data_IF_037914126226
#
_entry.id   IF_037914126226
#
_cell.length_a   1.000
_cell.length_b   1.000
_cell.length_c   1.000
_cell.angle_alpha   90.00
_cell.angle_beta   90.00
_cell.angle_gamma   90.00
#
_symmetry.space_group_name_H-M   'P 1'
#
loop_
_entity.id
_entity.type
_entity.pdbx_description
1 polymer ?
#
# COMPACT_ATOMS: atom_id res chain seq x y z
N UNK A 1 18.72 -3.50 11.82
CA UNK A 1 19.85 -4.55 11.77
C UNK A 1 20.75 -4.49 12.18
N UNK A 2 20.80 -5.17 13.77
CA UNK A 2 21.84 -5.40 14.25
C UNK A 2 22.62 -6.73 13.93
N UNK A 3 23.88 -6.53 12.99
CA UNK A 3 24.41 -7.79 12.66
C UNK A 3 25.29 -8.02 13.72
N UNK A 4 25.43 -9.02 14.54
CA UNK A 4 26.49 -9.41 15.57
C UNK A 4 27.36 -10.32 14.93
N UNK A 5 28.65 -10.48 14.01
CA UNK A 5 29.55 -10.98 13.74
C UNK A 5 30.38 -11.17 14.97
N UNK A 6 30.37 -12.48 15.74
CA UNK A 6 31.60 -13.03 16.60
C UNK A 6 32.52 -13.82 15.56
N UNK A 7 33.66 -12.93 15.93
CA UNK A 7 34.90 -13.68 15.06
C UNK A 7 35.50 -15.37 15.78
N UNK A 8 35.71 -16.05 15.01
CA UNK A 8 36.05 -17.41 14.98
C UNK A 8 37.44 -16.82 16.17
N UNK A 9 37.28 -17.68 17.45
CA UNK A 9 38.84 -17.87 18.38
C UNK A 9 39.31 -19.16 18.27
N UNK A 10 40.05 -19.21 17.78
CA UNK A 10 40.82 -20.45 17.81
C UNK A 10 41.25 -20.64 18.73
N UNK A 11 40.99 -21.88 19.92
CA UNK A 11 40.99 -22.17 21.19
C UNK A 11 42.00 -23.84 21.07
N UNK A 12 43.51 -23.79 21.46
CA UNK A 12 44.49 -24.68 21.47
C UNK A 12 43.77 -25.77 22.73
N UNK A 13 43.50 -26.89 22.49
CA UNK A 13 43.06 -28.09 22.82
C UNK A 13 44.07 -28.64 23.97
N UNK A 14 44.44 -28.09 25.23
CA UNK A 14 45.50 -28.13 26.32
C UNK A 14 45.29 -29.71 26.30
N UNK A 15 44.67 -30.33 25.92
CA UNK A 15 45.08 -32.18 26.33
C UNK A 15 45.69 -32.55 24.96
N UNK A 16 44.79 -32.04 23.68
CA UNK A 16 45.57 -32.63 22.57
C UNK A 16 46.83 -32.13 21.91
N UNK A 17 46.56 -30.53 22.29
CA UNK A 17 47.81 -29.47 21.77
C UNK A 17 47.41 -29.13 20.12
N UNK A 18 46.08 -29.85 19.55
CA UNK A 18 45.40 -29.54 18.68
C UNK A 18 44.70 -28.06 18.59
N UNK A 19 44.52 -27.27 17.12
CA UNK A 19 44.05 -26.29 17.21
C UNK A 19 42.61 -26.51 17.37
N UNK A 20 41.92 -26.38 17.78
CA UNK A 20 39.97 -26.55 17.37
C UNK A 20 39.84 -25.01 16.64
N UNK A 21 39.27 -25.60 16.06
CA UNK A 21 38.36 -24.32 15.49
C UNK A 21 36.76 -24.53 15.72
N UNK A 22 36.35 -23.42 16.70
CA UNK A 22 34.72 -23.20 17.33
C UNK A 22 34.19 -22.75 16.09
N UNK A 23 33.34 -23.33 15.28
CA UNK A 23 32.41 -22.77 14.90
C UNK A 23 31.40 -22.34 15.41
N UNK A 24 31.49 -20.78 14.52
CA UNK A 24 31.22 -19.36 14.74
C UNK A 24 29.33 -19.86 14.40
N UNK A 25 28.23 -19.84 15.27
CA UNK A 25 27.34 -19.59 15.04
C UNK A 25 27.10 -18.03 14.49
N UNK A 26 25.92 -17.79 13.35
CA UNK A 26 25.73 -16.10 13.23
C UNK A 26 24.65 -16.35 13.05
N UNK A 27 24.38 -15.36 13.63
CA UNK A 27 22.29 -14.57 14.51
C UNK A 27 22.57 -13.88 13.08
N UNK A 28 21.23 -13.89 12.44
CA UNK A 28 21.16 -13.03 11.21
C UNK A 28 19.22 -12.44 11.81
N UNK A 29 19.78 -11.15 12.53
CA UNK A 29 17.83 -10.45 12.71
C UNK A 29 17.18 -9.66 11.53
N UNK A 30 16.11 -10.29 11.26
CA UNK A 30 15.99 -9.57 10.11
C UNK A 30 14.94 -8.94 10.61
N UNK A 31 14.98 -7.35 10.38
CA UNK A 31 13.78 -6.36 10.59
C UNK A 31 12.73 -6.48 9.48
N UNK A 32 11.92 -6.44 9.75
CA UNK A 32 10.27 -6.54 9.01
C UNK A 32 10.25 -5.92 7.56
N UNK A 33 11.13 -4.80 7.17
CA UNK A 33 11.43 -3.77 5.75
C UNK A 33 12.66 -3.97 4.95
N UNK A 34 13.10 -5.41 5.12
CA UNK A 34 14.36 -5.36 4.01
C UNK A 34 13.22 -5.68 2.67
N UNK A 35 13.16 -5.07 2.17
CA UNK A 35 12.55 -5.29 0.15
C UNK A 35 13.77 -6.03 -0.56
N UNK A 36 15.20 -6.04 -0.10
CA UNK A 36 15.90 -6.73 -1.07
C UNK A 36 16.36 -7.89 -0.43
N UNK A 37 16.19 -9.25 -1.17
CA UNK A 37 16.95 -10.52 -1.17
C UNK A 37 18.06 -10.13 -1.07
N UNK A 38 19.05 -9.78 -1.55
CA UNK A 38 20.35 -10.18 -1.97
C UNK A 38 21.31 -9.78 -0.65
N UNK A 39 21.05 -9.59 0.30
CA UNK A 39 21.92 -9.34 1.88
C UNK A 39 21.71 -11.53 2.22
N UNK A 40 20.09 -11.70 2.41
CA UNK A 40 20.06 -13.21 2.55
C UNK A 40 20.68 -13.95 1.57
N UNK A 41 20.75 -13.61 0.27
CA UNK A 41 21.35 -14.56 -0.81
C UNK A 41 22.81 -14.87 0.03
N UNK A 42 23.28 -13.68 -0.12
CA UNK A 42 24.67 -13.78 -0.05
C UNK A 42 25.08 -14.10 1.16
N UNK A 43 24.91 -14.35 2.44
CA UNK A 43 24.39 -14.94 3.74
C UNK A 43 24.51 -16.24 3.22
N UNK A 44 23.13 -16.72 2.50
CA UNK A 44 23.02 -18.05 2.47
C UNK A 44 23.90 -18.95 1.57
N UNK A 45 23.70 -18.07 0.58
CA UNK A 45 24.84 -18.83 -0.77
C UNK A 45 26.06 -18.59 -0.67
N UNK A 46 26.90 -17.15 -0.04
CA UNK A 46 28.43 -17.00 -0.65
C UNK A 46 29.48 -17.36 1.00
N UNK A 47 28.28 -17.57 1.81
CA UNK A 47 30.09 -17.73 3.50
C UNK A 47 29.71 -19.25 3.38
N UNK A 48 28.52 -19.77 3.16
CA UNK A 48 28.38 -21.34 3.41
C UNK A 48 29.44 -22.29 2.81
N UNK A 49 30.26 -22.05 1.66
CA UNK A 49 31.23 -22.79 0.66
C UNK A 49 32.49 -23.36 1.62
N UNK A 50 33.11 -21.95 2.06
CA UNK A 50 34.48 -22.15 3.01
C UNK A 50 34.25 -22.60 4.26
N UNK A 51 32.80 -23.36 4.55
CA UNK A 51 32.78 -24.09 6.32
C UNK A 51 32.22 -25.40 5.86
N UNK A 52 32.80 -26.37 6.85
CA UNK A 52 32.33 -27.23 6.70
C UNK A 52 30.98 -27.79 7.45
N UNK A 53 30.67 -27.23 8.52
CA UNK A 53 29.29 -27.27 8.88
C UNK A 53 28.63 -25.78 8.92
N UNK A 54 28.49 -24.86 7.74
CA UNK A 54 27.39 -23.60 8.43
C UNK A 54 26.35 -23.84 8.94
N UNK A 55 26.16 -23.37 9.99
CA UNK A 55 24.59 -23.00 10.62
C UNK A 55 23.82 -21.79 10.68
N UNK A 56 23.06 -21.74 10.01
CA UNK A 56 22.41 -20.49 9.96
C UNK A 56 20.87 -20.36 10.86
N UNK A 57 20.61 -19.29 12.00
CA UNK A 57 19.23 -19.17 12.80
C UNK A 57 19.08 -18.08 12.21
N UNK A 58 17.90 -18.24 11.86
CA UNK A 58 16.76 -17.23 11.55
C UNK A 58 15.70 -16.90 12.67
N UNK A 59 15.87 -15.23 13.26
CA UNK A 59 14.90 -15.35 14.26
C UNK A 59 14.26 -13.81 13.98
N UNK A 60 12.94 -14.12 13.55
CA UNK A 60 11.74 -12.85 13.06
C UNK A 60 10.81 -13.01 13.70
N UNK A 61 9.91 -11.81 13.83
CA UNK A 61 8.59 -11.96 13.84
C UNK A 61 7.71 -11.94 12.71
N UNK A 62 6.68 -11.95 12.98
CA UNK A 62 6.01 -11.64 11.67
C UNK A 62 5.98 -10.17 11.37
N UNK A 63 5.92 -10.12 9.90
CA UNK A 63 5.52 -8.68 9.01
C UNK A 63 4.28 -8.47 8.97
N UNK A 64 4.20 -7.08 8.31
CA UNK A 64 3.31 -6.31 7.82
C UNK A 64 3.13 -6.53 6.04
N UNK A 65 4.67 -6.69 5.62
CA UNK A 65 5.05 -6.92 4.13
C UNK A 65 4.79 -8.11 3.59
N UNK A 66 4.02 -9.07 2.84
CA UNK A 66 3.95 -10.05 2.25
C UNK A 66 5.15 -10.45 0.69
N UNK A 67 5.54 -9.53 0.07
CA UNK A 67 6.22 -9.34 -0.80
C UNK A 67 8.22 -9.45 -0.33
N UNK A 68 8.04 -9.60 1.03
CA UNK A 68 9.53 -9.21 1.80
C UNK A 68 9.88 -11.23 2.17
N UNK A 69 11.29 -11.20 2.04
CA UNK A 69 12.00 -11.97 1.63
C UNK A 69 11.99 -13.28 3.13
N UNK A 70 11.67 -12.65 4.46
CA UNK A 70 10.85 -12.78 5.88
C UNK A 70 9.29 -13.40 5.18
N UNK A 71 8.57 -13.41 4.50
CA UNK A 71 7.27 -13.32 4.42
C UNK A 71 7.26 -14.66 3.16
N UNK A 72 8.65 -15.19 2.08
CA UNK A 72 8.68 -15.98 1.95
C UNK A 72 9.65 -17.38 2.46
N UNK A 73 10.69 -16.77 3.43
CA UNK A 73 11.16 -17.94 4.31
C UNK A 73 9.80 -18.24 5.21
N UNK A 74 9.15 -17.33 5.72
CA UNK A 74 7.94 -17.70 6.52
C UNK A 74 6.67 -18.77 6.10
N UNK A 75 6.63 -18.76 4.22
CA UNK A 75 6.08 -19.54 3.85
C UNK A 75 6.81 -20.97 3.40
N UNK A 76 7.87 -20.96 3.43
CA UNK A 76 8.66 -22.11 3.18
C UNK A 76 8.89 -23.03 4.39
N UNK A 77 8.54 -22.16 5.88
CA UNK A 77 8.50 -23.04 7.15
C UNK A 77 7.16 -23.42 7.17
N UNK A 78 5.99 -23.12 6.67
CA UNK A 78 4.28 -23.55 6.86
C UNK A 78 4.42 -24.64 6.12
N UNK A 79 4.95 -24.70 4.67
CA UNK A 79 5.05 -25.59 3.69
C UNK A 79 5.43 -26.79 4.25
N UNK A 80 6.92 -26.54 5.00
CA UNK A 80 7.39 -27.95 5.71
C UNK A 80 6.63 -28.45 6.61
N UNK A 81 6.14 -27.91 8.13
CA UNK A 81 5.53 -28.05 9.06
C UNK A 81 3.93 -28.95 8.51
N UNK A 82 3.39 -28.10 7.23
CA UNK A 82 2.35 -29.07 7.00
C UNK A 82 2.61 -30.40 5.69
N UNK A 83 3.64 -30.59 5.51
CA UNK A 83 4.03 -31.72 4.73
C UNK A 83 4.07 -31.64 2.87
N UNK A 84 3.72 -30.08 2.66
CA UNK A 84 3.82 -29.94 1.53
C UNK A 84 5.08 -29.81 0.71
N UNK A 85 6.42 -29.72 1.45
CA UNK A 85 7.62 -29.38 1.26
C UNK A 85 8.62 -30.31 1.79
N UNK A 86 9.64 -31.43 1.39
CA UNK A 86 10.57 -31.75 2.39
C UNK A 86 11.77 -31.01 2.36
N UNK A 87 12.36 -30.68 3.47
CA UNK A 87 13.78 -30.23 3.00
C UNK A 87 14.75 -30.15 4.45
N UNK A 88 15.62 -31.44 4.76
CA UNK A 88 15.76 -31.64 5.43
C UNK A 88 17.04 -31.23 5.83
N UNK A 89 17.84 -30.01 5.53
CA UNK A 89 18.30 -28.79 5.71
C UNK A 89 17.69 -27.55 6.71
N UNK A 90 16.41 -27.67 6.55
CA UNK A 90 15.52 -26.51 6.94
C UNK A 90 14.97 -27.27 8.18
N UNK A 91 15.06 -26.65 8.64
CA UNK A 91 13.99 -26.82 10.48
C UNK A 91 13.68 -25.55 10.79
N UNK A 92 12.15 -25.53 10.52
CA UNK A 92 11.40 -24.81 10.82
C UNK A 92 10.69 -24.81 12.02
N UNK A 93 10.71 -23.67 12.96
CA UNK A 93 10.10 -23.21 14.15
C UNK A 93 9.09 -22.48 13.70
N UNK A 94 7.48 -22.59 14.12
CA UNK A 94 7.03 -21.27 14.22
C UNK A 94 6.21 -20.90 15.22
N UNK A 95 5.76 -20.09 15.88
CA UNK A 95 4.92 -19.96 17.13
C UNK A 95 4.44 -18.38 16.72
N UNK A 96 3.13 -18.69 16.16
CA UNK A 96 2.24 -17.45 15.97
C UNK A 96 0.67 -17.94 15.63
N UNK A 97 -0.20 -16.85 15.54
CA UNK A 97 -1.26 -17.37 15.38
C UNK A 97 -1.60 -17.19 13.57
N UNK A 98 -2.60 -17.93 12.93
CA UNK A 98 -3.16 -17.74 11.99
C UNK A 98 -3.56 -16.36 11.63
N UNK A 99 -4.07 -16.27 10.24
CA UNK A 99 -4.88 -15.26 10.33
C UNK A 99 -6.15 -14.77 10.34
N UNK A 100 -6.87 -16.13 10.67
CA UNK A 100 -8.33 -16.33 10.60
C UNK A 100 -8.50 -16.60 12.08
N UNK A 101 -7.34 -16.80 13.51
CA UNK A 101 -7.53 -16.70 14.78
C UNK A 101 -7.98 -15.65 15.20
N UNK A 102 -8.88 -15.90 16.32
CA UNK A 102 -9.40 -15.29 17.27
C UNK A 102 -8.25 -14.29 18.07
N UNK A 103 -8.28 -12.93 17.67
CA UNK A 103 -6.44 -12.75 18.88
C UNK A 103 -7.31 -12.31 19.97
N UNK A 104 -8.61 -12.20 20.33
CA UNK A 104 -8.92 -11.60 21.75
C UNK A 104 -8.87 -12.54 22.74
N UNK A 105 -8.67 -14.19 22.17
CA UNK A 105 -9.21 -15.23 23.31
C UNK A 105 -7.82 -15.54 23.77
N UNK A 106 -7.69 -15.21 25.09
CA UNK A 106 -6.64 -15.76 25.52
C UNK A 106 -5.81 -16.95 25.12
N UNK A 107 -6.31 -17.85 25.00
CA UNK A 107 -5.58 -19.22 24.67
C UNK A 107 -5.06 -19.55 23.63
N UNK A 108 -5.45 -18.41 22.81
CA UNK A 108 -4.90 -18.68 21.72
C UNK A 108 -3.12 -17.85 21.95
N UNK A 109 -2.87 -16.93 23.05
CA UNK A 109 -1.82 -15.81 23.50
C UNK A 109 -0.75 -17.23 24.12
N UNK A 110 -1.23 -18.35 24.43
CA UNK A 110 -0.11 -19.57 25.28
C UNK A 110 0.92 -19.95 23.37
N UNK A 111 -0.59 -19.76 22.24
CA UNK A 111 -0.04 -20.99 21.31
C UNK A 111 1.22 -20.09 20.30
N UNK A 112 0.87 -18.41 20.66
CA UNK A 112 1.87 -17.48 20.18
C UNK A 112 3.14 -17.37 21.13
N UNK A 113 2.93 -17.99 22.27
CA UNK A 113 3.97 -17.38 23.33
C UNK A 113 3.89 -19.01 24.11
N UNK A 114 4.91 -19.77 23.86
CA UNK A 114 5.09 -21.00 24.68
C UNK A 114 5.63 -20.66 25.82
N UNK A 115 6.35 -19.70 26.17
CA UNK A 115 7.02 -19.46 27.73
C UNK A 115 6.40 -18.20 28.03
N UNK A 116 5.15 -17.90 27.71
CA UNK A 116 4.20 -17.16 28.26
C UNK A 116 3.76 -17.75 30.53
N UNK A 117 4.31 -16.75 31.33
CA UNK A 117 3.72 -17.23 32.58
C UNK A 117 5.20 -17.39 32.99
N UNK A 118 6.41 -18.27 32.12
CA UNK A 118 7.80 -18.09 32.47
C UNK A 118 8.42 -17.09 32.30
N UNK A 119 8.86 -16.60 31.15
CA UNK A 119 9.50 -15.06 30.89
C UNK A 119 8.66 -14.23 31.16
N UNK A 120 7.46 -14.01 30.35
CA UNK A 120 6.38 -12.92 30.71
C UNK A 120 5.25 -12.91 31.04
N UNK A 121 4.71 -12.22 32.06
CA UNK A 121 3.86 -12.74 32.73
C UNK A 121 2.69 -12.20 32.03
N UNK A 122 1.38 -13.23 31.96
CA UNK A 122 -0.31 -12.99 31.39
C UNK A 122 -0.04 -11.51 31.80
N UNK A 123 -0.57 -11.28 32.83
CA UNK A 123 -1.09 -9.33 33.31
C UNK A 123 -0.22 -8.54 31.95
N UNK A 124 0.88 -8.40 31.89
CA UNK A 124 1.81 -7.86 31.60
C UNK A 124 0.86 -7.82 29.33
N UNK A 125 0.55 -9.06 29.23
CA UNK A 125 -0.35 -9.76 27.89
C UNK A 125 -1.62 -8.64 27.60
N UNK A 126 -2.72 -8.78 29.17
CA UNK A 126 -3.66 -8.38 29.16
C UNK A 126 -3.15 -7.05 29.40
N UNK A 127 -2.36 -6.39 29.96
CA UNK A 127 -2.00 -4.64 29.77
C UNK A 127 -2.10 -4.30 28.22
N UNK A 128 -1.26 -5.05 27.56
CA UNK A 128 -1.14 -5.08 26.34
C UNK A 128 -2.32 -4.85 25.18
N UNK A 129 -2.83 -5.73 25.58
CA UNK A 129 -4.16 -6.25 24.69
C UNK A 129 -5.20 -5.21 25.15
N UNK A 130 -5.48 -4.36 26.20
CA UNK A 130 -6.40 -3.56 26.60
C UNK A 130 -5.89 -2.05 25.80
N UNK A 131 -4.89 -1.65 26.09
CA UNK A 131 -4.12 -0.88 24.53
C UNK A 131 -4.76 -0.90 23.43
N UNK A 132 -4.15 -2.55 23.24
CA UNK A 132 -4.42 -2.82 21.52
C UNK A 132 -6.01 -2.76 21.20
N UNK A 133 -7.43 -2.44 22.30
CA UNK A 133 -8.58 -2.03 22.12
C UNK A 133 -8.69 -0.64 21.61
N UNK A 134 -7.98 0.11 21.90
CA UNK A 134 -8.05 1.80 21.80
C UNK A 134 -8.00 1.97 20.30
N UNK A 135 -7.17 1.53 19.52
CA UNK A 135 -6.89 1.87 18.50
C UNK A 135 -5.95 0.86 17.32
N UNK A 136 -6.90 0.94 16.11
CA UNK A 136 -6.16 -0.14 15.06
C UNK A 136 -5.12 -0.08 14.42
N UNK A 137 -4.04 0.74 15.45
CA UNK A 137 -2.69 0.92 15.15
C UNK A 137 -2.28 -0.05 16.36
N UNK A 138 -2.87 0.16 17.54
CA UNK A 138 -2.39 -0.79 18.82
C UNK A 138 -2.55 -2.04 18.93
N UNK A 139 -4.20 -2.32 18.02
CA UNK A 139 -4.56 -3.96 17.81
C UNK A 139 -3.17 -4.30 16.45
N UNK A 140 -3.03 -3.85 15.23
CA UNK A 140 -1.97 -4.10 14.80
C UNK A 140 -0.55 -4.33 15.25
N UNK A 141 -0.22 -3.81 16.40
CA UNK A 141 0.91 -3.79 17.17
C UNK A 141 1.17 -4.66 17.76
N UNK A 142 -0.21 -5.16 18.20
CA UNK A 142 -0.62 -6.36 19.19
C UNK A 142 0.07 -7.48 18.88
N UNK A 143 -1.09 -7.78 17.85
CA UNK A 143 -1.25 -9.04 16.70
C UNK A 143 -0.04 -9.27 16.12
N UNK A 144 0.70 -8.25 15.39
CA UNK A 144 2.20 -8.35 15.27
C UNK A 144 3.06 -8.82 16.52
N UNK A 145 3.59 -8.18 17.32
CA UNK A 145 4.92 -8.27 18.10
C UNK A 145 4.34 -9.11 19.36
N UNK A 146 3.15 -9.58 19.89
CA UNK A 146 2.97 -10.40 20.81
C UNK A 146 2.25 -11.75 20.67
N UNK A 147 1.74 -11.87 19.45
CA UNK A 147 0.88 -12.82 18.88
C UNK A 147 1.49 -13.23 17.25
N UNK A 148 2.73 -12.97 17.19
CA UNK A 148 3.26 -13.45 16.01
C UNK A 148 2.38 -13.27 14.41
N UNK A 149 1.31 -12.47 14.74
CA UNK A 149 0.34 -13.19 13.45
C UNK A 149 0.51 -11.64 12.74
N UNK A 150 0.73 -12.39 11.23
CA UNK A 150 0.73 -11.12 9.89
C UNK A 150 -0.18 -10.17 9.90
N UNK A 151 -0.07 -8.65 9.57
CA UNK A 151 -1.32 -8.24 9.44
C UNK A 151 -1.06 -7.45 8.84
N UNK A 152 -1.83 -6.44 7.72
CA UNK A 152 -1.81 -5.84 6.29
C UNK A 152 -1.17 -4.69 6.85
N UNK A 153 -1.26 -4.07 7.53
CA UNK A 153 -0.30 -3.00 7.54
C UNK A 153 -0.35 -2.07 9.05
N UNK A 154 0.90 -1.44 9.58
CA UNK A 154 1.19 -1.29 11.08
C UNK A 154 -0.13 0.10 11.18
N UNK A 155 -0.56 0.90 10.06
CA UNK A 155 -1.35 1.78 10.31
C UNK A 155 -2.26 1.42 9.59
N UNK A 156 -3.83 1.43 9.22
CA UNK A 156 -4.55 1.67 8.02
C UNK A 156 -4.55 3.34 7.88
N UNK A 157 -4.54 3.91 7.02
CA UNK A 157 -5.00 5.30 6.83
C UNK A 157 -6.79 5.15 7.14
N UNK A 158 -7.16 4.78 5.36
CA UNK A 158 -8.64 4.52 5.49
C UNK A 158 -9.23 3.65 6.40
N UNK A 159 -10.63 3.94 7.38
CA UNK A 159 -11.19 2.73 7.49
C UNK A 159 -12.12 2.51 6.38
N UNK A 160 -11.82 1.17 6.08
CA UNK A 160 -12.33 0.63 5.18
C UNK A 160 -13.77 0.08 5.05
N UNK A 161 -14.55 0.13 6.27
CA UNK A 161 -15.71 -0.05 6.95
C UNK A 161 -16.55 1.10 5.98
N UNK A 162 -16.14 2.56 6.75
CA UNK A 162 -16.61 3.36 6.18
C UNK A 162 -15.98 4.07 4.64
N UNK A 163 -15.11 3.68 3.99
CA UNK A 163 -14.84 3.41 2.91
C UNK A 163 -16.45 2.66 1.82
N UNK A 164 -16.53 1.52 2.40
CA UNK A 164 -17.44 1.26 2.24
C UNK A 164 -18.96 1.18 1.59
N UNK A 165 -19.34 1.87 3.08
CA UNK A 165 -20.04 2.64 3.08
C UNK A 165 -20.54 3.70 2.44
N UNK A 166 -19.81 3.80 1.52
CA UNK A 166 -19.27 5.20 0.68
C UNK A 166 -19.70 4.88 -0.93
N UNK A 167 -20.00 3.30 -0.93
CA UNK A 167 -20.02 2.92 -2.42
C UNK A 167 -21.27 2.06 -3.03
N UNK A 168 -22.42 3.46 -3.22
CA UNK A 168 -23.23 3.54 -3.80
C UNK A 168 -22.94 3.19 -5.40
N UNK A 169 -24.54 3.31 -5.98
CA UNK A 169 -24.19 3.21 -7.53
C UNK A 169 -24.13 4.53 -8.15
N UNK A 170 -23.20 4.45 -9.09
CA UNK A 170 -22.86 5.53 -9.86
C UNK A 170 -23.58 5.39 -11.17
N UNK A 171 -24.90 6.45 -11.45
CA UNK A 171 -24.96 6.40 -13.23
C UNK A 171 -24.38 7.63 -13.85
N UNK A 172 -23.31 7.00 -14.87
CA UNK A 172 -22.27 7.61 -15.60
C UNK A 172 -23.39 8.62 -16.55
N UNK A 173 -24.48 8.23 -17.07
CA UNK A 173 -25.19 8.97 -17.79
C UNK A 173 -25.88 10.53 -17.74
N UNK A 174 -26.02 9.84 -15.92
CA UNK A 174 -26.21 11.31 -15.26
C UNK A 174 -25.25 12.83 -14.93
N UNK A 175 -24.20 12.38 -15.11
CA UNK A 175 -23.13 13.10 -14.83
C UNK A 175 -22.57 13.94 -16.32
N UNK A 176 -23.23 13.23 -17.48
CA UNK A 176 -22.78 13.59 -18.67
C UNK A 176 -22.99 14.57 -18.85
N UNK A 177 -21.77 15.67 -19.37
CA UNK A 177 -22.09 17.78 -19.47
C UNK A 177 -21.52 18.22 -18.12
N UNK A 178 -21.43 17.57 -17.26
CA UNK A 178 -21.63 17.99 -15.80
C UNK A 178 -19.78 18.57 -15.75
N UNK A 179 -19.29 19.89 -14.77
CA UNK A 179 -18.20 19.52 -14.53
C UNK A 179 -17.54 18.51 -13.63
N UNK A 180 -16.41 18.31 -13.77
CA UNK A 180 -15.61 17.51 -13.05
C UNK A 180 -13.75 17.76 -13.30
N UNK A 181 -13.20 17.23 -12.73
CA UNK A 181 -11.81 17.27 -12.09
C UNK A 181 -11.30 16.13 -12.49
N UNK A 182 -9.90 16.20 -12.77
CA UNK A 182 -9.24 15.08 -13.01
C UNK A 182 -7.81 15.28 -11.85
N UNK A 183 -7.40 13.78 -11.88
CA UNK A 183 -6.10 13.55 -11.71
C UNK A 183 -5.21 11.99 -12.33
N UNK A 184 -4.46 12.57 -12.62
CA UNK A 184 -3.44 11.63 -13.74
C UNK A 184 -2.15 11.06 -12.98
N UNK A 185 -2.36 9.78 -12.62
CA UNK A 185 -0.86 9.34 -11.73
C UNK A 185 -0.71 8.18 -13.05
N UNK A 186 0.52 8.92 -13.43
CA UNK A 186 0.94 8.33 -14.64
C UNK A 186 2.01 6.90 -14.41
N UNK A 187 2.29 5.65 -14.62
CA UNK A 187 3.38 4.42 -14.30
C UNK A 187 4.28 5.29 -15.64
N UNK A 188 5.45 4.79 -15.47
CA UNK A 188 6.64 5.08 -16.12
C UNK A 188 7.17 4.07 -16.98
N UNK A 189 6.48 3.13 -16.88
CA UNK A 189 6.82 1.51 -17.71
C UNK A 189 5.76 0.31 -17.75
N UNK A 190 5.50 -0.17 -16.81
CA UNK A 190 4.75 -1.45 -16.85
C UNK A 190 3.78 -1.32 -15.65
N UNK A 191 3.48 -0.37 -14.72
CA UNK A 191 3.16 -0.50 -12.89
C UNK A 191 1.23 0.19 -13.67
N UNK A 192 0.60 0.35 -12.64
CA UNK A 192 -0.86 0.81 -12.65
C UNK A 192 -0.76 1.97 -13.09
N UNK A 193 -1.28 2.71 -14.49
CA UNK A 193 -1.70 3.95 -14.62
C UNK A 193 -3.40 3.93 -14.11
N UNK A 194 -3.21 5.45 -13.49
CA UNK A 194 -4.61 5.73 -13.17
C UNK A 194 -5.17 6.77 -13.35
N UNK A 195 -6.46 7.19 -13.86
CA UNK A 195 -7.19 8.42 -13.34
C UNK A 195 -8.50 8.56 -12.98
N UNK A 196 -8.52 9.22 -12.26
CA UNK A 196 -10.24 9.57 -11.81
C UNK A 196 -10.30 10.77 -11.67
N UNK A 197 -11.75 10.49 -12.01
CA UNK A 197 -12.46 11.92 -12.68
C UNK A 197 -13.29 12.57 -10.82
N UNK A 198 -13.58 13.27 -10.63
CA UNK A 198 -13.95 14.22 -9.18
C UNK A 198 -15.34 14.94 -9.90
N UNK A 199 -16.62 14.83 -9.55
CA UNK A 199 -17.79 15.44 -9.74
C UNK A 199 -18.08 16.06 -8.50
N UNK A 200 -18.09 17.40 -8.17
CA UNK A 200 -18.56 18.36 -7.27
C UNK A 200 -20.20 18.34 -7.01
N UNK A 201 -20.31 18.30 -5.47
CA UNK A 201 -21.70 18.30 -5.63
C UNK A 201 -22.18 19.74 -5.77
N UNK A 202 -23.91 19.49 -6.63
CA UNK A 202 -24.29 20.34 -7.37
C UNK A 202 -24.64 21.46 -6.03
N UNK A 203 -25.16 20.98 -4.99
CA UNK A 203 -25.90 21.62 -3.64
C UNK A 203 -25.15 20.97 -2.57
N UNK A 204 -25.70 21.39 -1.41
CA UNK A 204 -25.22 20.72 -0.09
C UNK A 204 -25.79 18.85 0.76
N UNK A 205 -26.20 18.71 -0.31
CA UNK A 205 -27.50 17.51 0.23
C UNK A 205 -26.47 16.47 -1.25
N UNK A 206 -26.22 16.63 -2.11
CA UNK A 206 -25.16 15.98 -2.78
C UNK A 206 -24.14 15.63 -2.76
N UNK A 207 -23.48 14.59 -2.89
CA UNK A 207 -22.14 13.95 -2.34
C UNK A 207 -20.86 13.98 -4.12
N UNK A 208 -19.56 13.92 -3.63
CA UNK A 208 -18.65 14.22 -4.54
C UNK A 208 -18.88 12.80 -5.00
N UNK A 209 -18.52 12.64 -6.55
CA UNK A 209 -19.06 11.52 -6.82
C UNK A 209 -17.83 11.26 -7.90
N UNK A 210 -17.09 9.96 -7.75
CA UNK A 210 -15.73 9.56 -7.89
C UNK A 210 -16.14 8.34 -9.27
N UNK A 211 -15.40 8.69 -10.40
CA UNK A 211 -15.30 7.33 -11.39
C UNK A 211 -13.78 7.63 -11.90
N UNK A 212 -13.26 6.10 -11.49
CA UNK A 212 -11.89 6.15 -11.33
C UNK A 212 -11.80 5.11 -13.07
N UNK A 213 -10.64 5.45 -13.56
CA UNK A 213 -10.10 4.60 -14.59
C UNK A 213 -8.48 4.13 -14.34
N UNK A 214 -8.40 2.87 -14.87
CA UNK A 214 -7.68 2.30 -14.21
C UNK A 214 -6.54 1.59 -16.13
N UNK A 215 -5.41 1.03 -16.37
CA UNK A 215 -4.64 0.75 -16.72
C UNK A 215 -3.58 -0.31 -16.79
N UNK A 216 -3.28 -1.34 -17.47
CA UNK A 216 -2.08 -2.06 -17.58
C UNK A 216 -2.23 -2.84 -18.66
N UNK A 217 -0.89 -2.76 -19.27
CA UNK A 217 -0.16 -3.62 -20.38
C UNK A 217 -0.52 -4.88 -20.80
N UNK A 218 -1.33 -5.18 -21.07
CA UNK A 218 -1.95 -6.68 -22.07
C UNK A 218 -0.77 -7.89 -21.61
N UNK A 219 -0.07 -7.73 -22.30
CA UNK A 219 1.40 -8.16 -22.37
C UNK A 219 1.67 -8.77 -20.89
N UNK A 220 1.80 -8.15 -20.20
CA UNK A 220 2.44 -8.55 -18.74
C UNK A 220 1.26 -8.57 -17.89
N UNK A 221 -0.08 -8.83 -17.92
CA UNK A 221 -1.22 -8.86 -16.98
C UNK A 221 -0.71 -10.40 -16.38
N UNK A 222 -0.76 -11.38 -16.93
CA UNK A 222 -1.13 -13.08 -15.88
C UNK A 222 0.29 -13.29 -15.25
N UNK A 223 1.69 -12.34 -15.89
CA UNK A 223 2.90 -12.35 -15.48
C UNK A 223 2.56 -11.72 -13.88
N UNK A 224 1.94 -10.58 -13.68
CA UNK A 224 1.37 -9.81 -12.60
C UNK A 224 0.58 -10.22 -11.71
N UNK A 225 -0.33 -10.89 -12.33
CA UNK A 225 -1.25 -11.97 -11.55
C UNK A 225 -0.38 -13.17 -10.56
N UNK A 226 0.08 -13.38 -11.29
CA UNK A 226 1.20 -14.79 -11.07
C UNK A 226 1.95 -14.00 -9.80
N UNK A 227 3.03 -12.86 -9.88
CA UNK A 227 3.86 -11.91 -8.93
C UNK A 227 3.15 -11.18 -7.92
N UNK A 228 2.27 -10.95 -8.03
CA UNK A 228 1.87 -10.00 -6.98
C UNK A 228 0.16 -10.05 -6.29
N UNK A 229 -0.13 -11.67 -6.91
CA UNK A 229 -0.66 -12.37 -6.24
C UNK A 229 -2.44 -11.67 -6.40
N UNK A 230 -2.62 -10.37 -7.28
CA UNK A 230 -3.85 -9.90 -7.32
C UNK A 230 -4.79 -10.20 -8.66
N UNK A 231 -5.64 -9.71 -8.21
CA UNK A 231 -6.83 -10.84 -9.31
C UNK A 231 -7.37 -9.68 -10.78
N UNK A 232 -5.73 -8.95 -11.24
CA UNK A 232 -6.34 -7.78 -12.42
C UNK A 232 -6.73 -8.54 -13.62
N UNK A 233 -6.39 -10.29 -13.66
CA UNK A 233 -7.33 -10.37 -14.55
C UNK A 233 -8.60 -10.58 -14.75
N UNK A 234 -9.26 -10.41 -13.51
CA UNK A 234 -10.53 -10.61 -13.41
C UNK A 234 -11.38 -9.01 -13.18
N UNK A 235 -10.58 -8.41 -12.84
CA UNK A 235 -10.70 -7.17 -12.75
C UNK A 235 -10.98 -6.04 -14.31
N UNK A 236 -10.14 -7.07 -15.22
CA UNK A 236 -10.32 -6.47 -16.30
C UNK A 236 -11.10 -7.10 -17.51
N UNK A 237 -11.19 -8.03 -17.20
CA UNK A 237 -12.68 -8.94 -17.62
C UNK A 237 -13.96 -8.25 -17.39
N UNK A 238 -13.93 -7.73 -16.07
CA UNK A 238 -15.13 -7.17 -15.69
C UNK A 238 -15.03 -5.20 -16.25
N UNK A 239 -14.41 -4.82 -16.89
CA UNK A 239 -13.99 -3.48 -17.58
C UNK A 239 -13.53 -2.81 -16.00
N UNK A 240 -13.36 -3.15 -14.66
CA UNK A 240 -12.69 -2.21 -13.94
C UNK A 240 -11.30 -1.77 -14.61
N UNK A 241 -10.31 -2.59 -15.67
CA UNK A 241 -8.75 -2.06 -15.87
C UNK A 241 -9.20 -2.54 -17.28
N UNK A 242 -8.70 -1.18 -17.97
CA UNK A 242 -8.36 -1.22 -19.70
C UNK A 242 -7.11 -1.91 -19.59
N UNK A 243 -6.83 -2.59 -20.81
CA UNK A 243 -5.52 -2.42 -21.34
C UNK A 243 -4.66 -2.14 -22.60
N UNK A 244 -3.61 -2.13 -21.85
CA UNK A 244 -3.12 -1.69 -23.62
C UNK A 244 -2.33 -2.42 -24.18
N UNK A 245 -2.06 -2.12 -25.97
CA UNK A 245 -0.92 -3.05 -26.50
C UNK A 245 0.30 -3.37 -26.25
N UNK A 246 0.79 -4.25 -25.76
CA UNK A 246 2.23 -4.69 -25.62
C UNK A 246 2.68 -4.38 -23.85
N UNK A 247 3.69 -4.61 -24.17
CA UNK A 247 4.42 -4.58 -22.52
C UNK A 247 4.78 -3.58 -21.62
N UNK A 248 4.52 -2.23 -22.09
CA UNK A 248 4.27 -1.09 -21.35
C UNK A 248 3.14 -0.43 -21.28
N UNK A 249 2.77 0.34 -20.67
CA UNK A 249 1.43 1.30 -21.19
C UNK A 249 1.72 2.27 -22.13
N UNK A 250 0.78 2.03 -23.43
CA UNK A 250 0.61 3.04 -24.19
C UNK A 250 0.07 3.89 -24.05
N UNK A 251 0.63 5.25 -23.75
CA UNK A 251 -0.07 6.76 -23.60
C UNK A 251 -0.60 6.86 -24.73
N UNK A 252 -0.34 6.71 -26.07
CA UNK A 252 -1.53 7.42 -26.87
C UNK A 252 -2.90 6.70 -26.89
N UNK A 253 -3.01 5.47 -26.51
CA UNK A 253 -4.77 4.81 -25.54
C UNK A 253 -4.96 5.67 -24.60
N UNK A 254 -4.35 6.15 -23.95
CA UNK A 254 -4.87 6.40 -22.36
C UNK A 254 -5.72 8.05 -22.75
N UNK A 255 -4.75 8.74 -24.23
CA UNK A 255 -5.01 9.92 -24.71
C UNK A 255 -6.36 9.83 -25.27
N UNK A 256 -6.24 8.83 -26.46
CA UNK A 256 -7.66 8.74 -26.64
C UNK A 256 -8.87 8.48 -25.99
N UNK A 257 -8.45 7.88 -24.73
CA UNK A 257 -9.78 7.63 -24.11
C UNK A 257 -9.97 8.76 -23.14
N UNK A 258 -8.93 9.93 -22.69
CA UNK A 258 -9.54 11.28 -22.09
C UNK A 258 -9.97 11.85 -23.40
N UNK A 259 -9.64 11.83 -24.18
CA UNK A 259 -10.38 12.78 -25.62
C UNK A 259 -11.87 12.27 -24.94
N UNK A 260 -12.44 11.08 -25.21
CA UNK A 260 -13.58 10.39 -25.33
C UNK A 260 -14.12 10.73 -24.21
N UNK A 261 -13.32 10.80 -22.40
CA UNK A 261 -14.28 11.28 -21.55
C UNK A 261 -14.51 12.75 -21.86
N UNK A 262 -13.61 13.59 -22.29
CA UNK A 262 -13.92 15.40 -22.40
C UNK A 262 -14.78 15.32 -23.50
N UNK A 263 -15.68 14.49 -24.03
CA UNK A 263 -16.82 14.73 -25.24
C UNK A 263 -17.74 14.13 -24.12
N UNK A 264 -17.95 14.00 -23.59
CA UNK A 264 -19.05 13.26 -22.65
C UNK A 264 -19.24 14.20 -21.07
N UNK A 265 -17.93 14.65 -20.67
CA UNK A 265 -17.83 15.28 -19.78
C UNK A 265 -17.02 16.56 -19.33
N UNK A 266 -17.55 17.65 -19.01
CA UNK A 266 -17.43 18.86 -18.75
C UNK A 266 -15.72 18.69 -17.92
N UNK A 267 -14.50 18.08 -18.30
CA UNK A 267 -13.16 18.12 -17.64
C UNK A 267 -12.35 19.64 -17.29
N UNK A 268 -12.55 19.80 -16.56
CA UNK A 268 -12.04 21.66 -15.90
C UNK A 268 -10.77 21.70 -15.97
N UNK A 269 -10.58 20.58 -14.95
CA UNK A 269 -8.85 20.26 -15.10
C UNK A 269 -8.41 19.01 -15.04
N UNK A 270 -7.19 18.84 -15.16
CA UNK A 270 -6.20 17.51 -15.29
C UNK A 270 -5.32 17.88 -14.29
N UNK A 271 -5.32 17.12 -12.90
CA UNK A 271 -4.05 17.51 -12.15
C UNK A 271 -2.75 16.32 -12.67
N UNK A 272 -1.94 16.34 -12.74
CA UNK A 272 -0.43 15.37 -13.08
C UNK A 272 0.54 15.14 -11.98
N UNK A 273 1.23 14.45 -12.36
CA UNK A 273 2.19 14.64 -11.61
C UNK A 273 3.84 15.03 -12.58
N UNK A 274 4.39 15.79 -12.70
CA UNK A 274 5.50 16.63 -13.16
C UNK A 274 6.78 15.93 -13.63
N UNK A 275 6.52 14.31 -13.12
CA UNK A 275 8.12 13.94 -13.17
C UNK A 275 8.06 13.26 -14.29
N UNK A 276 6.44 12.40 -15.04
CA UNK A 276 6.78 11.82 -16.00
C UNK A 276 5.92 11.49 -17.03
N UNK A 277 5.28 13.18 -17.16
CA UNK A 277 4.24 13.40 -18.09
C UNK A 277 4.52 14.62 -19.56
N UNK A 278 5.80 14.75 -20.10
CA UNK A 278 6.23 16.13 -20.64
C UNK A 278 5.30 16.10 -22.04
N UNK A 279 5.50 14.91 -22.79
CA UNK A 279 5.01 14.51 -24.38
C UNK A 279 3.54 14.58 -24.24
N UNK A 280 2.70 13.87 -23.01
CA UNK A 280 1.56 13.29 -22.69
C UNK A 280 0.19 14.73 -22.63
N UNK A 281 1.11 15.47 -21.66
CA UNK A 281 0.57 16.94 -21.06
C UNK A 281 0.73 17.77 -22.38
N UNK A 282 1.74 18.01 -23.30
CA UNK A 282 1.42 18.71 -24.52
C UNK A 282 -0.03 18.52 -25.18
N UNK A 283 -0.16 17.45 -25.67
CA UNK A 283 -0.54 16.54 -26.70
C UNK A 283 -2.10 16.87 -26.03
N UNK A 284 -2.26 17.07 -24.82
CA UNK A 284 -3.62 17.41 -24.06
C UNK A 284 -4.21 18.18 -24.19
N UNK A 285 -3.03 19.19 -23.72
CA UNK A 285 -3.06 21.11 -23.85
C UNK A 285 -3.30 21.13 -25.07
N UNK A 286 -2.86 20.82 -26.14
CA UNK A 286 -3.15 20.85 -27.58
C UNK A 286 -4.83 20.68 -27.93
N UNK A 287 -5.23 19.52 -27.84
CA UNK A 287 -6.48 18.89 -27.43
C UNK A 287 -7.57 19.75 -26.71
N UNK A 288 -6.97 21.04 -26.20
CA UNK A 288 -7.85 21.82 -25.46
C UNK A 288 -7.70 21.78 -24.06
N UNK A 289 -7.41 20.53 -23.22
CA UNK A 289 -7.78 20.23 -21.92
C UNK A 289 -6.26 21.58 -21.05
N UNK A 290 -6.93 22.12 -19.49
CA UNK A 290 -6.20 22.64 -19.07
C UNK A 290 -4.95 21.09 -17.85
N UNK A 291 -4.06 20.98 -18.39
CA UNK A 291 -3.06 20.78 -17.37
C UNK A 291 -2.54 20.94 -16.30
N UNK A 292 -2.71 20.75 -14.99
CA UNK A 292 -2.17 21.17 -14.03
C UNK A 292 -1.38 19.97 -13.16
N UNK A 293 0.31 20.87 -12.92
CA UNK A 293 1.11 20.09 -12.29
C UNK A 293 0.77 20.30 -10.95
N UNK A 294 0.85 19.00 -10.54
CA UNK A 294 0.11 18.47 -9.42
C UNK A 294 1.81 18.30 -8.40
N UNK A 295 2.16 18.60 -7.36
CA UNK A 295 3.41 18.09 -6.29
C UNK A 295 3.07 16.98 -5.26
N UNK A 296 3.70 15.85 -5.48
CA UNK A 296 3.69 14.56 -4.67
C UNK A 296 4.16 15.10 -3.26
N UNK A 297 4.13 15.74 -2.60
CA UNK A 297 4.82 16.46 -1.22
C UNK A 297 3.89 16.29 -0.13
N UNK A 298 4.47 16.75 1.14
CA UNK A 298 3.25 16.87 2.26
C UNK A 298 2.61 18.44 1.57
N UNK A 299 3.20 19.37 1.33
CA UNK A 299 2.35 20.83 1.01
C UNK A 299 1.06 20.41 0.41
N UNK A 300 1.26 19.97 -1.04
CA UNK A 300 -0.05 19.71 -2.00
C UNK A 300 -0.92 18.71 -1.55
N UNK A 301 -0.27 17.31 -0.89
CA UNK A 301 -1.08 16.60 -0.59
C UNK A 301 -1.54 16.35 0.94
N UNK A 302 -1.23 17.12 1.57
CA UNK A 302 -2.17 16.72 2.99
C UNK A 302 -3.48 17.48 3.24
N UNK A 303 -3.83 18.69 2.23
CA UNK A 303 -4.66 19.48 2.63
C UNK A 303 -6.18 18.33 2.12
N UNK A 304 -5.82 18.34 0.75
CA UNK A 304 -6.56 17.15 0.00
C UNK A 304 -6.80 15.32 0.67
N UNK A 305 -5.84 15.38 1.68
CA UNK A 305 -5.86 13.96 2.06
C UNK A 305 -6.85 13.75 2.74
N UNK A 306 -6.49 15.18 3.71
CA UNK A 306 -7.46 15.21 5.30
C UNK A 306 -9.24 15.36 5.10
N UNK A 307 -9.21 15.61 3.81
CA UNK A 307 -10.46 16.50 3.51
C UNK A 307 -10.56 14.89 2.94
N UNK A 308 -10.72 14.30 2.06
CA UNK A 308 -10.84 12.87 1.40
C UNK A 308 -11.49 11.92 2.59
N UNK A 309 -10.67 11.70 3.79
CA UNK A 309 -10.89 11.52 4.78
C UNK A 309 -12.03 11.94 5.48
N UNK A 310 -12.10 13.26 5.93
CA UNK A 310 -13.94 13.45 6.03
C UNK A 310 -15.16 13.37 5.27
N UNK A 311 -14.52 13.47 4.12
CA UNK A 311 -16.36 13.25 3.19
C UNK A 311 -16.26 11.87 3.69
N UNK A 312 -15.47 11.03 3.45
CA UNK A 312 -15.83 9.80 4.15
C UNK A 312 -16.52 9.38 4.93
N UNK A 313 -15.69 9.51 6.55
CA UNK A 313 -16.39 10.09 7.66
C UNK A 313 -17.97 10.35 7.71
N UNK A 314 -18.05 11.50 6.55
CA UNK A 314 -19.22 12.09 6.62
C UNK A 314 -20.11 11.39 5.71
N UNK A 315 -19.56 10.45 5.14
CA UNK A 315 -20.82 10.01 4.01
C UNK A 315 -20.98 11.07 2.66
N UNK A 316 -19.52 12.29 2.47
CA UNK A 316 -20.22 12.84 1.52
C UNK A 316 -19.66 12.90 0.14
N UNK A 317 -19.16 11.28 -0.08
CA UNK A 317 -18.57 10.95 -1.48
C UNK A 317 -19.08 9.35 -1.69
N UNK A 318 -19.30 9.26 -2.94
CA UNK A 318 -19.78 8.00 -3.84
C UNK A 318 -18.88 7.76 -4.87
N UNK A 319 -18.28 6.44 -4.58
CA UNK A 319 -17.41 6.13 -5.40
C UNK A 319 -17.18 5.11 -6.13
N UNK A 320 -18.48 4.62 -6.14
CA UNK A 320 -19.19 3.72 -7.27
C UNK A 320 -18.84 2.15 -7.09
N UNK A 321 -18.49 1.87 -5.58
CA UNK A 321 -17.74 0.67 -5.34
C UNK A 321 -16.74 0.14 -6.29
N UNK A 322 -16.10 1.26 -7.10
CA UNK A 322 -15.05 0.20 -7.83
C UNK A 322 -13.68 -0.39 -6.68
N UNK A 323 -13.67 -1.86 -7.60
CA UNK A 323 -13.01 -2.70 -6.78
C UNK A 323 -11.42 -2.52 -6.58
N UNK A 324 -11.08 -1.86 -7.96
CA UNK A 324 -9.75 -1.26 -8.01
C UNK A 324 -9.32 -0.46 -7.12
N UNK A 325 -9.91 0.79 -7.04
CA UNK A 325 -10.18 2.32 -6.10
C UNK A 325 -10.17 1.58 -4.79
N UNK A 326 -10.75 1.17 -4.42
CA UNK A 326 -11.28 0.30 -3.44
C UNK A 326 -9.64 -0.45 -2.43
N UNK A 327 -8.86 -1.35 -3.45
CA UNK A 327 -7.94 -2.28 -3.16
C UNK A 327 -6.84 -0.97 -3.08
N UNK A 328 -7.02 0.12 -3.92
CA UNK A 328 -5.80 1.24 -3.78
C UNK A 328 -6.05 1.90 -2.57
N UNK A 329 -6.82 2.26 -2.06
CA UNK A 329 -7.18 2.95 -0.48
C UNK A 329 -7.11 2.05 0.48
N UNK A 330 -7.20 0.77 0.61
CA UNK A 330 -6.71 -0.44 1.58
C UNK A 330 -5.54 -0.67 1.39
N UNK A 331 -4.41 -0.70 0.34
CA UNK A 331 -3.21 -0.42 0.29
C UNK A 331 -2.27 1.22 0.80
N UNK A 332 -2.75 1.91 1.13
CA UNK A 332 -2.75 3.57 0.97
C UNK A 332 -1.72 3.59 2.38
N UNK A 333 -0.45 3.72 2.30
CA UNK A 333 0.12 4.38 3.82
C UNK A 333 -0.12 5.55 4.00
N UNK A 334 -0.07 6.96 4.76
CA UNK A 334 0.12 7.51 5.37
C UNK A 334 1.44 7.92 6.22
N UNK A 335 2.60 9.18 5.36
CA UNK A 335 3.62 9.73 6.18
C UNK A 335 3.32 10.39 6.61
N UNK A 336 3.60 10.33 7.74
CA UNK A 336 3.24 12.44 8.54
C UNK A 336 4.30 12.90 9.18
N UNK A 337 4.53 13.99 8.49
CA UNK A 337 5.94 15.36 9.01
C UNK A 337 5.26 15.73 10.51
N UNK A 338 6.80 15.93 11.31
CA UNK A 338 6.65 16.91 12.47
C UNK A 338 5.45 17.94 12.88
N UNK A 339 5.06 18.15 11.77
CA UNK A 339 3.94 19.07 11.47
C UNK A 339 2.49 18.60 11.55
N UNK A 340 2.62 17.43 11.42
CA UNK A 340 1.05 16.53 11.18
C UNK A 340 0.78 16.82 9.71
N UNK A 341 1.30 17.28 8.51
CA UNK A 341 1.23 17.05 7.41
C UNK A 341 0.86 15.53 7.24
N UNK A 342 -0.08 14.96 6.57
CA UNK A 342 -0.11 13.58 5.55
C UNK A 342 -0.01 13.82 4.25
N UNK A 343 0.90 12.31 3.46
CA UNK A 343 1.01 12.21 2.39
C UNK A 343 0.77 10.77 1.93
N UNK A 344 -0.01 10.31 1.16
CA UNK A 344 0.56 8.78 0.22
C UNK A 344 1.73 9.00 0.24
N UNK A 345 2.60 7.61 1.25
CA UNK A 345 4.01 6.87 0.51
C UNK A 345 3.81 5.98 0.20
N UNK A 346 4.13 6.05 -1.66
CA UNK A 346 4.18 4.96 -2.39
C UNK A 346 5.60 3.75 -1.94
N UNK A 347 6.46 4.03 -1.43
CA UNK A 347 7.28 3.00 -1.19
C UNK A 347 7.15 2.31 0.15
N UNK A 348 5.95 2.93 1.29
CA UNK A 348 5.53 2.19 2.48
C UNK A 348 4.18 1.48 2.25
N UNK A 349 3.66 1.73 1.05
CA UNK A 349 2.94 1.07 0.60
C UNK A 349 2.37 0.19 0.09
N UNK A 350 1.62 -1.37 1.08
CA UNK A 350 1.72 -2.69 0.81
C UNK A 350 1.85 -3.34 -1.02
N UNK A 351 0.99 -2.37 -1.46
CA UNK A 351 0.76 -2.34 -3.06
C UNK A 351 0.71 -1.47 -4.04
N UNK A 352 -0.12 -1.60 -5.07
CA UNK A 352 -0.36 -0.03 -5.86
C UNK A 352 -1.22 1.18 -4.94
N UNK A 353 -1.12 2.12 -4.94
CA UNK A 353 -1.59 3.30 -4.55
C UNK A 353 -2.30 4.51 -5.79
N UNK A 354 -1.76 3.73 -6.77
CA UNK A 354 -1.60 4.89 -8.20
C UNK A 354 -3.54 5.60 -7.98
N UNK A 355 -4.55 4.73 -8.13
CA UNK A 355 -5.44 5.34 -8.12
C UNK A 355 -5.67 6.60 -6.65
N UNK A 356 -5.47 6.39 -5.63
CA UNK A 356 -5.42 6.66 -4.00
C UNK A 356 -4.86 8.53 -4.41
N UNK A 357 -3.46 7.78 -4.88
CA UNK A 357 -2.75 9.56 -5.38
C UNK A 357 -3.50 10.21 -6.08
N UNK A 358 -3.97 9.30 -7.37
CA UNK A 358 -4.97 10.23 -8.76
C UNK A 358 -6.23 11.11 -8.08
N UNK A 359 -6.93 9.67 -7.32
CA UNK A 359 -8.20 10.33 -6.55
C UNK A 359 -7.91 11.94 -5.38
N UNK A 360 -6.36 11.58 -4.74
CA UNK A 360 -6.28 13.15 -3.89
C UNK A 360 -6.04 14.33 -4.95
N UNK A 361 -5.21 14.15 -6.33
CA UNK A 361 -4.69 14.99 -6.86
C UNK A 361 -6.21 15.80 -7.46
N UNK A 362 -7.41 14.87 -7.97
CA UNK A 362 -8.65 15.60 -8.30
C UNK A 362 -9.48 16.06 -7.69
N UNK A 363 -9.19 15.61 -6.02
CA UNK A 363 -10.17 16.69 -5.35
C UNK A 363 -9.35 17.52 -5.21
N UNK A 364 -8.34 17.79 -4.91
CA UNK A 364 -7.37 19.13 -4.61
C UNK A 364 -8.22 20.32 -5.79
N UNK A 365 -8.08 19.55 -6.85
CA UNK A 365 -8.69 20.66 -7.87
C UNK A 365 -10.02 20.88 -7.76
N UNK A 366 -10.77 19.91 -7.54
CA UNK A 366 -12.66 20.37 -7.53
C UNK A 366 -12.41 20.94 -5.93
N UNK A 367 -11.64 20.86 -5.15
CA UNK A 367 -11.99 21.76 -3.75
C UNK A 367 -11.45 23.36 -3.77
N UNK A 368 -10.17 23.80 -4.91
CA UNK A 368 -9.88 24.83 -4.92
C UNK A 368 -11.00 25.71 -5.79
N UNK A 369 -11.11 24.86 -6.99
CA UNK A 369 -12.89 25.96 -7.87
C UNK A 369 -13.70 25.91 -7.16
N UNK A 370 -13.94 25.13 -5.92
CA UNK A 370 -15.28 25.14 -5.50
C UNK A 370 -15.54 26.90 -4.47
N UNK A 371 -14.14 26.72 -4.06
CA UNK A 371 -14.29 28.14 -3.42
C UNK A 371 -14.09 29.54 -4.50
N UNK A 372 -13.49 29.14 -6.00
CA UNK A 372 -13.35 30.35 -6.84
C UNK A 372 -15.10 30.64 -7.04
N UNK A 373 -16.16 30.05 -6.73
CA UNK A 373 -17.08 30.27 -7.61
C UNK A 373 -18.07 30.93 -6.64
N UNK A 374 -17.52 31.42 -5.58
CA UNK A 374 -18.00 32.81 -4.75
C UNK A 374 -17.29 33.72 -4.54
N UNK A 375 -17.04 34.57 -5.86
CA UNK A 375 -16.27 35.49 -5.39
C UNK A 375 -17.37 36.47 -4.66
N UNK A 376 -16.77 37.17 -3.14
CA UNK A 376 -17.19 37.82 -2.23
C UNK A 376 -18.26 39.60 -3.41
N UNK A 377 -17.06 39.83 -4.40
CA UNK A 377 -17.87 41.01 -5.13
C UNK A 377 -19.06 40.49 -6.32
N UNK A 378 -19.88 39.09 -6.41
CA UNK A 378 -20.80 39.37 -7.25
C UNK A 378 -22.22 39.43 -6.20
N UNK A 379 -22.04 39.41 -4.75
CA UNK A 379 -23.17 40.15 -4.33
C UNK A 379 -23.20 41.48 -3.66
N UNK A 380 -22.34 42.40 -4.37
CA UNK A 380 -22.52 43.65 -3.68
C UNK A 380 -22.03 43.99 -5.09
N UNK A 381 -23.30 44.43 -5.68
CA UNK A 381 -23.74 45.59 -6.85
C UNK A 381 -22.84 46.66 -6.48
N UNK A 382 -22.77 47.70 -7.88
CA UNK A 382 -21.86 48.63 -7.72
C UNK A 382 -22.55 49.65 -7.24
N UNK A 383 -22.04 50.19 -6.02
CA UNK A 383 -22.49 51.48 -5.34
C UNK A 383 -21.94 52.58 -6.50
N UNK A 384 -22.04 53.05 -7.08
CA UNK A 384 -22.01 54.12 -7.72
C UNK A 384 -22.56 55.65 -6.90
N UNK A 385 -20.93 56.35 -6.50
CA UNK A 385 -21.19 57.40 -5.56
C UNK A 385 -21.20 58.62 -6.56
#
# INVERSE_FOLDING_TARGET
MRIKTEKARTTLNRETGEMEENTTCTDVYYEHTQPNRALYDVMTQGSGDARKQPLWFLLTTAGTDRNSICWEVHQKALDILEGRKDDPRFYPVVFGLPDDADWTDEKNWYKANPSLDQTITIDKVRDAFRKAQETPADENMFRQLRLNQWVKQSVRWMPMDKWDECGGVVNEYELEGRPCYAGLDLSSTSDLTAMVLVFPPRDEEEQYIIVPHFWLPEETLQLRVRRDHVMYDKWERQGFIHTTEGNVVHYGAIEQFILQLGERFNIREIAYDRWNATMMVQTLEDDGFTMVPFGQDFRDMSPPTKELMRLVLERKLNHGGHPVLRWNMDNAFLRTDPAGNLKIDKERSTEKVDGAVALVMALDRALKNANSGASVYDDRGFLII
#
